data_IF_735666602203
#
_entry.id   IF_735666602203
#
_cell.length_a   1.000
_cell.length_b   1.000
_cell.length_c   1.000
_cell.angle_alpha   90.00
_cell.angle_beta   90.00
_cell.angle_gamma   90.00
#
_symmetry.space_group_name_H-M   'P 1'
#
loop_
_entity.id
_entity.type
_entity.pdbx_description
1 polymer ?
#
# COMPACT_ATOMS: atom_id res chain seq x y z
N UNK A 1 8.81 2.34 8.87
CA UNK A 1 9.56 2.46 7.52
C UNK A 1 8.77 4.26 7.56
N UNK A 2 10.33 5.13 6.89
CA UNK A 2 9.46 6.42 6.27
C UNK A 2 8.45 5.76 4.99
N UNK A 3 7.86 7.03 4.73
CA UNK A 3 7.07 7.18 3.66
C UNK A 3 7.82 7.00 2.39
N UNK A 4 7.30 6.20 1.21
CA UNK A 4 7.91 6.74 -0.22
C UNK A 4 7.14 7.11 -1.47
N UNK A 5 7.72 7.55 -2.13
CA UNK A 5 6.39 7.94 -3.27
C UNK A 5 7.49 7.91 -4.66
N UNK A 6 7.13 7.80 -5.74
CA UNK A 6 7.97 7.95 -7.06
C UNK A 6 9.17 8.25 -7.25
N UNK A 7 8.85 9.29 -6.76
CA UNK A 7 10.35 10.28 -6.69
C UNK A 7 11.51 10.35 -5.51
N UNK A 8 10.82 9.62 -4.33
CA UNK A 8 11.29 9.49 -3.00
C UNK A 8 11.61 8.60 -2.86
N UNK A 9 12.58 7.48 -2.52
CA UNK A 9 13.39 6.21 -2.57
C UNK A 9 13.48 6.56 -0.54
N UNK A 10 13.08 5.36 0.19
CA UNK A 10 13.50 5.00 1.72
C UNK A 10 15.09 5.00 2.43
N UNK A 11 15.90 4.28 1.31
CA UNK A 11 16.78 3.78 1.20
C UNK A 11 17.71 4.25 0.36
N UNK A 12 17.34 4.90 -0.87
CA UNK A 12 18.71 5.13 -1.78
C UNK A 12 18.86 4.19 -2.64
N UNK A 13 18.65 3.25 -2.72
CA UNK A 13 18.86 2.10 -3.46
C UNK A 13 17.64 2.22 -4.49
N UNK A 14 17.72 2.51 -5.94
CA UNK A 14 16.33 2.32 -7.08
C UNK A 14 16.74 1.10 -6.85
N UNK A 15 15.35 0.50 -7.76
CA UNK A 15 14.21 1.59 -7.25
C UNK A 15 13.29 1.76 -6.85
N UNK A 16 12.47 3.31 -6.49
CA UNK A 16 11.31 3.24 -5.08
C UNK A 16 10.61 2.43 -5.44
N UNK A 17 10.45 1.55 -4.60
CA UNK A 17 8.82 0.93 -4.28
C UNK A 17 7.58 1.87 -4.72
N UNK A 18 7.88 3.07 -4.54
CA UNK A 18 6.50 4.02 -4.97
C UNK A 18 6.37 3.76 -6.67
N UNK A 19 7.41 3.91 -7.50
CA UNK A 19 7.58 3.64 -8.82
C UNK A 19 7.18 2.12 -9.17
N UNK A 20 7.38 1.04 -8.55
CA UNK A 20 7.33 0.03 -8.69
C UNK A 20 5.98 -0.77 -8.91
N UNK A 21 5.26 -0.05 -7.48
CA UNK A 21 3.96 -0.29 -7.22
C UNK A 21 2.64 0.64 -7.58
N UNK A 22 3.15 1.52 -8.12
CA UNK A 22 2.15 2.68 -8.21
C UNK A 22 1.72 3.20 -7.50
N UNK A 23 2.25 3.32 -6.08
CA UNK A 23 1.55 4.07 -4.91
C UNK A 23 2.73 4.97 -3.85
N UNK A 24 1.98 4.95 -3.02
CA UNK A 24 2.67 6.42 -2.01
C UNK A 24 2.54 5.64 -0.67
N UNK A 25 3.71 5.01 0.10
CA UNK A 25 3.43 4.30 1.04
C UNK A 25 4.02 3.96 2.38
N UNK A 26 4.17 3.65 3.11
CA UNK A 26 5.12 2.95 4.36
C UNK A 26 5.69 1.75 4.06
N UNK A 27 6.68 1.42 2.43
CA UNK A 27 6.93 0.22 2.30
C UNK A 27 8.28 -0.48 3.04
N UNK A 28 7.54 -1.59 3.19
CA UNK A 28 9.02 -2.19 4.38
C UNK A 28 10.05 -2.64 2.95
N UNK A 29 11.57 -3.30 3.61
CA UNK A 29 12.41 -3.57 2.99
C UNK A 29 11.60 -4.85 1.61
N UNK A 30 12.50 -4.42 0.51
CA UNK A 30 11.91 -5.20 -0.33
C UNK A 30 10.63 -4.60 -0.97
N UNK A 31 10.28 -3.74 -0.69
CA UNK A 31 9.01 -3.48 -0.58
C UNK A 31 7.69 -4.07 -0.97
N UNK A 32 7.40 -5.75 0.35
CA UNK A 32 6.59 -6.37 0.13
C UNK A 32 5.65 -5.90 1.33
N UNK A 33 4.52 -5.64 1.00
CA UNK A 33 3.86 -5.00 2.27
C UNK A 33 2.41 -4.42 1.76
N UNK A 34 1.14 -4.23 2.46
CA UNK A 34 -0.11 -3.85 1.86
C UNK A 34 0.18 -3.02 0.95
N UNK A 35 -0.90 -1.96 0.33
CA UNK A 35 -0.98 -1.05 -1.07
C UNK A 35 -2.09 -0.15 -0.95
N UNK A 36 -2.20 0.13 0.20
CA UNK A 36 -3.64 0.79 0.14
C UNK A 36 -4.21 2.36 -0.97
N UNK A 37 -2.58 3.12 -1.08
CA UNK A 37 -3.00 3.59 -1.74
C UNK A 37 -2.10 3.40 -3.37
N UNK A 38 -2.59 1.95 -3.40
CA UNK A 38 -1.98 1.68 -5.19
C UNK A 38 -3.43 2.11 -5.73
N UNK A 39 -3.30 1.35 -6.92
CA UNK A 39 -4.32 1.88 -8.41
C UNK A 39 -4.89 1.11 -7.92
N UNK A 40 -6.44 2.00 -8.23
CA UNK A 40 -8.03 1.55 -7.83
C UNK A 40 -8.46 0.04 -9.25
N UNK A 41 -7.88 -0.79 -8.96
CA UNK A 41 -8.33 -1.59 -10.27
C UNK A 41 -9.41 -2.67 -10.29
N UNK A 42 -10.32 -2.38 -9.06
CA UNK A 42 -11.75 -2.86 -8.59
C UNK A 42 -11.88 -4.56 -8.80
N UNK A 43 -11.03 -5.05 -8.45
CA UNK A 43 -11.80 -6.22 -8.60
C UNK A 43 -9.78 -7.15 -9.10
N UNK A 44 -10.03 -7.87 -9.86
CA UNK A 44 -8.71 -9.16 -10.52
C UNK A 44 -7.90 -8.36 -11.42
N UNK A 45 -6.73 -7.80 -11.96
CA UNK A 45 -6.05 -7.16 -12.91
C UNK A 45 -4.79 -8.15 -12.91
N UNK A 46 -4.76 -7.69 -14.77
CA UNK A 46 -3.48 -8.56 -15.24
C UNK A 46 -2.73 -7.29 -15.81
N UNK A 47 -1.49 -6.47 -15.30
CA UNK A 47 -0.71 -5.93 -16.17
C UNK A 47 0.64 -6.68 -16.34
N UNK A 48 1.54 -6.76 -17.58
CA UNK A 48 2.76 -7.15 -18.06
C UNK A 48 3.56 -6.40 -17.82
N UNK A 49 3.38 -5.39 -17.70
CA UNK A 49 4.32 -4.23 -17.69
C UNK A 49 5.04 -4.00 -16.39
N UNK A 50 4.24 -4.23 -15.02
CA UNK A 50 4.05 -3.64 -13.50
C UNK A 50 3.85 -5.01 -12.90
N UNK A 51 4.58 -4.91 -11.50
CA UNK A 51 4.05 -5.96 -10.79
C UNK A 51 2.87 -6.00 -10.20
N UNK A 52 2.52 -7.41 -10.27
CA UNK A 52 0.62 -7.91 -9.90
C UNK A 52 0.41 -7.38 -8.82
N UNK A 53 1.09 -6.62 -7.57
CA UNK A 53 0.78 -5.89 -6.54
C UNK A 53 0.73 -4.29 -6.64
N UNK A 54 0.09 -4.18 -7.52
CA UNK A 54 0.31 -2.06 -7.64
C UNK A 54 -1.31 -2.02 -7.44
N UNK A 55 -2.20 -2.58 -6.90
CA UNK A 55 -3.50 -2.70 -7.19
C UNK A 55 -3.50 -1.97 -5.45
N UNK A 56 -4.71 -1.69 -5.12
CA UNK A 56 -5.35 -1.57 -3.55
C UNK A 56 -5.32 -2.58 -2.95
N UNK A 57 -4.07 -3.07 -2.54
CA UNK A 57 -4.37 -4.54 -1.47
C UNK A 57 -4.04 -4.35 -0.45
N UNK A 58 -4.22 -5.30 0.72
CA UNK A 58 -3.89 -5.81 1.98
C UNK A 58 -3.38 -7.14 1.85
N UNK A 59 -2.62 -7.16 2.79
CA UNK A 59 -1.65 -8.95 3.05
C UNK A 59 -2.27 -9.81 3.76
N UNK A 60 -3.48 -9.74 4.38
CA UNK A 60 -4.06 -10.67 5.26
C UNK A 60 -5.34 -11.41 4.52
N UNK A 61 -4.84 -12.69 3.91
CA UNK A 61 -5.67 -13.69 4.01
C UNK A 61 -7.28 -13.71 4.39
N UNK A 62 -8.27 -13.07 3.47
CA UNK A 62 -9.43 -12.75 3.08
C UNK A 62 -10.66 -12.87 2.25
N UNK A 63 -9.67 -13.11 1.22
CA UNK A 63 -10.26 -13.76 -0.34
C UNK A 63 -10.76 -14.64 -0.62
N UNK A 64 -12.02 -14.97 -1.39
CA UNK A 64 -12.58 -16.33 -1.47
C UNK A 64 -11.49 -17.09 -1.93
N UNK A 65 -11.97 -18.59 -2.21
CA UNK A 65 -10.84 -19.69 -2.62
C UNK A 65 -10.48 -18.94 -4.13
N UNK A 66 -9.52 -19.33 -4.73
CA UNK A 66 -9.02 -19.19 -5.90
C UNK A 66 -8.68 -17.67 -6.68
N UNK A 67 -9.21 -16.61 -5.82
CA UNK A 67 -8.42 -15.27 -5.79
C UNK A 67 -6.94 -15.28 -5.52
N UNK A 68 -6.66 -14.95 -6.62
CA UNK A 68 -5.03 -14.25 -6.72
C UNK A 68 -4.74 -12.97 -5.76
N UNK A 69 -4.25 -13.18 -4.73
CA UNK A 69 -4.25 -12.08 -3.60
C UNK A 69 -3.15 -10.82 -4.10
N UNK A 70 -2.59 -11.56 -4.06
CA UNK A 70 -1.62 -10.27 -5.74
C UNK A 70 -2.13 -9.57 -6.78
N UNK A 71 -3.04 -9.88 -7.34
CA UNK A 71 -3.72 -10.05 -8.45
C UNK A 71 -5.10 -8.90 -8.26
N UNK A 72 -5.64 -8.94 -6.86
CA UNK A 72 -6.56 -8.48 -6.66
C UNK A 72 -6.89 -7.19 -6.35
N UNK A 73 -7.33 -5.84 -6.44
CA UNK A 73 -7.23 -4.63 -6.07
C UNK A 73 -9.21 -4.36 -5.67
N UNK A 74 -8.80 -4.41 -4.35
CA UNK A 74 -9.91 -4.04 -3.15
C UNK A 74 -10.76 -3.01 -3.97
N UNK A 75 -12.22 -2.89 -3.86
CA UNK A 75 -13.11 -2.07 -4.54
C UNK A 75 -12.74 -0.16 -3.87
N UNK A 76 -12.77 -0.17 -2.93
CA UNK A 76 -12.62 0.96 -1.68
C UNK A 76 -11.38 0.43 -0.91
N UNK A 77 -11.13 1.61 -0.16
CA UNK A 77 -10.69 1.33 1.27
C UNK A 77 -10.91 3.25 1.84
N UNK A 78 -10.70 2.51 3.21
CA UNK A 78 -11.22 3.68 3.93
C UNK A 78 -10.04 3.50 5.40
N UNK A 79 -9.44 4.58 5.71
CA UNK A 79 -8.36 4.61 6.54
C UNK A 79 -8.97 5.59 7.95
N UNK A 80 -8.90 5.20 8.61
CA UNK A 80 -9.79 6.15 9.77
C UNK A 80 -8.63 6.38 11.16
N UNK A 81 -8.68 7.40 11.64
CA UNK A 81 -8.13 7.20 12.85
C UNK A 81 -8.67 7.57 14.27
N UNK A 82 -8.62 7.16 15.46
CA UNK A 82 -9.32 7.07 16.71
C UNK A 82 -8.59 7.66 17.72
N UNK A 83 -8.76 8.99 18.46
CA UNK A 83 -7.74 9.03 19.68
C UNK A 83 -7.96 7.82 20.80
N UNK A 84 -6.93 7.44 21.12
CA UNK A 84 -6.82 6.04 22.10
C UNK A 84 -7.71 7.08 23.73
N UNK A 85 -8.20 6.39 24.36
CA UNK A 85 -8.63 6.86 25.88
C UNK A 85 -7.40 7.26 26.24
N UNK A 86 -6.46 8.29 26.81
CA UNK A 86 -5.66 8.88 27.36
C UNK A 86 -4.57 9.42 27.10
N UNK A 87 -4.35 10.63 26.29
CA UNK A 87 -3.07 11.92 26.64
C UNK A 87 -3.48 12.52 25.89
N UNK A 88 -4.00 14.05 26.60
CA UNK A 88 -4.77 15.55 25.89
C UNK A 88 -3.20 15.82 24.75
N UNK A 89 -3.84 16.23 23.42
CA UNK A 89 -2.68 16.22 22.50
C UNK A 89 -2.02 17.31 22.73
N UNK A 90 -0.26 17.20 22.96
CA UNK A 90 0.29 18.18 22.96
C UNK A 90 0.99 18.85 21.83
N UNK A 91 0.20 18.79 20.58
CA UNK A 91 0.34 19.74 19.35
C UNK A 91 -0.55 21.27 19.64
N UNK A 92 -0.95 21.53 21.05
CA UNK A 92 -0.66 23.07 21.16
C UNK A 92 0.03 23.60 22.40
N UNK A 93 1.10 24.15 20.62
CA UNK A 93 2.43 24.93 21.39
C UNK A 93 1.74 26.37 20.60
#
# INVERSE_FOLDING_TARGET
MPFSTFDKTIDGDEPSCGKLYRGAWWYTFNCHGPNLNGVNYNGKHLHEDFPTNSGIQWNDEGLPEGVDVYRFSYPSVLMMIRPTKGRPDRRRR
#
